data_IF_786227635277
#
_entry.id   IF_786227635277
#
_cell.length_a   1.000
_cell.length_b   1.000
_cell.length_c   1.000
_cell.angle_alpha   90.00
_cell.angle_beta   90.00
_cell.angle_gamma   90.00
#
_symmetry.space_group_name_H-M   'P 1'
#
loop_
_entity.id
_entity.type
_entity.pdbx_description
1 polymer ?
#
# COMPACT_ATOMS: atom_id res chain seq x y z
N UNK A 1 15.33 -17.98 -1.99
CA UNK A 1 14.40 -17.17 -1.86
C UNK A 1 14.17 -15.69 -0.84
N UNK A 2 14.90 -14.24 -1.36
CA UNK A 2 14.78 -13.60 -0.21
C UNK A 2 13.39 -13.12 0.55
N UNK A 3 13.41 -13.45 1.53
CA UNK A 3 11.77 -12.60 1.44
C UNK A 3 11.75 -10.99 1.06
N UNK A 4 10.49 -10.88 0.70
CA UNK A 4 10.62 -9.56 0.74
C UNK A 4 10.07 -8.61 1.57
N UNK A 5 11.14 -7.67 1.69
CA UNK A 5 11.23 -6.71 3.22
C UNK A 5 9.86 -6.03 2.60
N UNK A 6 8.81 -6.14 3.44
CA UNK A 6 7.66 -5.76 3.40
C UNK A 6 7.85 -4.17 4.40
N UNK A 7 8.10 -2.91 3.87
CA UNK A 7 8.15 -1.94 4.28
C UNK A 7 6.69 -1.46 4.92
N UNK A 8 6.82 -1.30 6.20
CA UNK A 8 5.52 -1.62 7.12
C UNK A 8 5.05 -0.13 6.96
N UNK A 9 5.71 0.89 7.29
CA UNK A 9 5.69 2.14 7.17
C UNK A 9 5.03 2.81 6.21
N UNK A 10 5.22 2.44 4.85
CA UNK A 10 4.71 2.41 3.66
C UNK A 10 3.06 1.82 3.89
N UNK A 11 3.29 0.68 4.16
CA UNK A 11 1.36 0.34 4.08
C UNK A 11 0.93 1.42 4.96
N UNK A 12 1.51 1.98 6.39
CA UNK A 12 0.60 2.64 7.09
C UNK A 12 0.11 4.23 6.58
N UNK A 13 1.47 4.91 5.86
CA UNK A 13 1.63 5.81 5.04
C UNK A 13 0.30 5.72 3.85
N UNK A 14 0.14 4.93 3.58
CA UNK A 14 -0.83 4.25 1.81
C UNK A 14 -2.17 4.09 2.29
N UNK A 15 -2.41 3.50 4.17
CA UNK A 15 -3.98 3.23 4.77
C UNK A 15 -4.43 5.00 5.04
N UNK A 16 -3.48 5.43 5.60
CA UNK A 16 -4.06 7.21 6.10
C UNK A 16 -4.42 7.85 4.85
N UNK A 17 -3.67 7.99 3.45
CA UNK A 17 -4.36 8.55 2.14
C UNK A 17 -5.36 7.61 1.91
N UNK A 18 -6.20 6.44 2.28
CA UNK A 18 -6.68 6.01 2.01
C UNK A 18 -7.95 6.81 2.81
N UNK A 19 -8.14 6.27 3.87
CA UNK A 19 -8.99 7.15 5.32
C UNK A 19 -9.10 8.71 4.46
N UNK A 20 -7.96 9.74 4.67
CA UNK A 20 -8.28 10.95 4.28
C UNK A 20 -8.76 11.24 3.03
N UNK A 21 -8.12 10.63 2.06
CA UNK A 21 -8.86 11.02 0.67
C UNK A 21 -10.38 9.64 0.48
N UNK A 22 -10.61 9.27 1.36
CA UNK A 22 -12.25 8.24 1.09
C UNK A 22 -11.95 7.00 0.18
N UNK A 23 -10.78 7.18 -0.60
CA UNK A 23 -10.84 6.33 -1.92
C UNK A 23 -10.83 4.76 -0.92
N UNK A 24 -11.60 3.75 -1.81
CA UNK A 24 -11.10 2.69 -1.60
C UNK A 24 -9.63 1.64 -1.92
N UNK A 25 -8.82 2.00 -2.44
CA UNK A 25 -7.56 1.97 -3.20
C UNK A 25 -6.47 2.58 -3.34
N UNK A 26 -5.50 2.26 -2.89
CA UNK A 26 -4.44 2.82 -3.57
C UNK A 26 -3.36 1.89 -4.04
N UNK A 27 -2.40 2.28 -5.26
CA UNK A 27 -1.58 1.40 -5.84
C UNK A 27 -0.14 2.21 -5.92
N UNK A 28 0.60 1.86 -5.21
CA UNK A 28 2.56 2.30 -5.65
C UNK A 28 3.05 1.30 -6.47
N UNK A 29 3.61 1.91 -7.31
CA UNK A 29 4.92 0.76 -8.38
C UNK A 29 6.07 1.37 -8.23
N UNK A 30 6.91 0.88 -8.11
CA UNK A 30 8.82 1.20 -8.24
C UNK A 30 8.91 -0.01 -8.94
N UNK A 31 9.09 -0.06 -10.27
CA UNK A 31 9.81 -1.00 -11.39
C UNK A 31 8.74 -1.82 -11.16
N UNK A 32 9.87 -3.18 -11.52
CA UNK A 32 8.92 -4.79 -10.93
C UNK A 32 8.36 -4.79 -9.83
N UNK A 33 7.96 -3.92 -8.76
CA UNK A 33 7.09 -3.89 -7.15
C UNK A 33 6.18 -3.37 -7.63
N UNK A 34 5.48 -3.90 -6.62
CA UNK A 34 4.06 -3.35 -6.92
C UNK A 34 3.89 -3.59 -5.44
N UNK A 35 2.95 -2.54 -4.51
CA UNK A 35 2.13 -2.48 -3.63
C UNK A 35 0.79 -2.12 -3.63
N UNK A 36 -0.27 -2.66 -3.45
CA UNK A 36 -1.88 -2.51 -3.36
C UNK A 36 -2.44 -2.21 -2.09
N UNK A 37 -3.04 -1.25 -1.46
CA UNK A 37 -3.63 -0.81 -0.16
C UNK A 37 -4.82 -0.92 -0.42
N UNK A 38 -5.76 -2.11 0.05
CA UNK A 38 -7.48 -1.83 -0.22
C UNK A 38 -8.53 -2.05 0.88
N UNK A 39 -9.10 -1.02 1.29
CA UNK A 39 -10.10 -1.14 2.45
C UNK A 39 -10.83 -2.72 1.89
N UNK A 40 -10.78 -3.26 3.27
CA UNK A 40 -11.89 -4.35 3.22
C UNK A 40 -13.03 -3.92 3.29
N UNK A 41 -14.00 -4.23 2.26
CA UNK A 41 -15.67 -4.24 2.55
C UNK A 41 -15.94 -5.60 3.68
#
# INVERSE_FOLDING_TARGET
MAKPTIDSDAIRELAKLLEETGLSEVELRDGDRMIRVTRGG
#
